data_IF_188850167702
#
_entry.id   IF_188850167702
#
_cell.length_a   1.000
_cell.length_b   1.000
_cell.length_c   1.000
_cell.angle_alpha   90.00
_cell.angle_beta   90.00
_cell.angle_gamma   90.00
#
_symmetry.space_group_name_H-M   'P 1'
#
loop_
_entity.id
_entity.type
_entity.pdbx_description
1 polymer ?
#
# COMPACT_ATOMS: atom_id res chain seq x y z
N UNK A 1 -6.68 4.38 33.92
CA UNK A 1 -5.96 3.60 32.34
C UNK A 1 -5.72 5.48 31.60
N UNK A 2 -4.47 5.35 31.37
CA UNK A 2 -3.99 6.69 30.53
C UNK A 2 -4.65 6.97 29.14
N UNK A 3 -4.95 8.41 29.34
CA UNK A 3 -5.50 8.94 27.84
C UNK A 3 -4.39 9.09 26.80
N UNK A 4 -4.48 8.02 25.57
CA UNK A 4 -3.67 8.62 24.50
C UNK A 4 -4.47 8.67 23.18
N UNK A 5 -3.70 10.34 22.79
CA UNK A 5 -4.07 10.87 21.68
C UNK A 5 -2.95 10.33 20.50
N UNK A 6 -3.47 10.70 19.40
CA UNK A 6 -2.87 9.72 18.37
C UNK A 6 -3.25 10.96 17.05
N UNK A 7 -2.27 11.98 16.22
CA UNK A 7 -2.55 12.59 15.20
C UNK A 7 -1.54 12.75 14.26
N UNK A 8 -1.44 12.95 12.59
CA UNK A 8 -0.25 12.78 11.93
C UNK A 8 -0.69 14.07 11.50
N UNK A 9 0.52 15.12 12.08
CA UNK A 9 0.95 17.02 11.34
C UNK A 9 1.57 16.60 10.18
N UNK A 10 2.36 15.55 9.18
CA UNK A 10 2.76 15.88 8.24
C UNK A 10 3.15 14.33 7.69
N UNK A 11 3.69 14.61 5.95
CA UNK A 11 4.43 13.11 5.63
C UNK A 11 5.05 13.81 4.32
N UNK A 12 6.41 12.91 4.22
CA UNK A 12 7.49 13.22 3.34
C UNK A 12 8.32 12.35 3.15
N UNK A 13 8.70 12.23 1.74
CA UNK A 13 9.77 11.25 1.08
C UNK A 13 10.79 11.34 2.19
N UNK A 14 11.94 10.37 1.90
CA UNK A 14 12.75 10.56 2.52
C UNK A 14 14.03 10.24 1.72
N UNK A 15 14.87 11.40 0.99
CA UNK A 15 15.52 10.97 -0.41
C UNK A 15 16.80 10.30 0.16
N UNK A 16 17.28 10.07 1.72
CA UNK A 16 18.76 9.33 2.09
C UNK A 16 18.28 8.17 2.65
N UNK A 17 16.91 7.43 2.20
CA UNK A 17 16.83 5.79 2.58
C UNK A 17 17.32 4.92 1.50
N UNK A 18 17.68 3.80 1.68
CA UNK A 18 18.15 2.92 0.71
C UNK A 18 17.11 2.69 -0.14
N UNK A 19 15.90 2.47 -0.49
CA UNK A 19 14.67 2.66 -1.24
C UNK A 19 13.49 3.44 -0.87
N UNK A 20 12.37 3.68 -1.61
CA UNK A 20 11.72 4.40 -1.56
C UNK A 20 10.97 4.16 -0.06
N UNK A 21 10.51 5.66 0.94
CA UNK A 21 10.37 5.56 2.15
C UNK A 21 9.61 6.86 2.06
N UNK A 22 8.58 6.66 2.98
CA UNK A 22 7.60 7.39 3.22
C UNK A 22 8.26 7.98 4.96
N UNK A 23 8.13 9.32 5.28
CA UNK A 23 7.92 9.35 6.67
C UNK A 23 6.74 10.01 7.25
N UNK A 24 5.94 9.56 8.06
CA UNK A 24 4.64 10.48 8.56
C UNK A 24 5.46 10.75 9.70
N UNK A 25 4.97 11.98 10.29
CA UNK A 25 5.17 12.74 11.62
C UNK A 25 4.08 12.80 12.28
N UNK A 26 4.09 11.29 13.34
CA UNK A 26 2.90 10.98 14.51
C UNK A 26 3.22 12.33 15.93
N UNK A 27 2.27 13.09 16.04
CA UNK A 27 2.43 13.68 17.07
C UNK A 27 1.44 12.32 18.30
N UNK A 28 1.98 12.36 19.36
CA UNK A 28 1.41 11.59 20.51
C UNK A 28 0.87 12.25 21.54
N UNK A 29 0.03 12.29 22.29
CA UNK A 29 -0.48 12.86 23.50
C UNK A 29 -0.74 11.94 24.12
N UNK A 30 -0.47 12.10 26.10
CA UNK A 30 -0.99 11.86 27.09
C UNK A 30 -1.68 12.92 28.05
N UNK A 31 -2.49 12.20 29.09
CA UNK A 31 -2.84 12.75 30.19
C UNK A 31 -1.96 13.93 30.64
N UNK A 32 -1.92 15.06 30.90
CA UNK A 32 -0.85 16.31 31.28
C UNK A 32 -0.05 15.75 32.59
N UNK A 33 -0.35 14.85 33.20
CA UNK A 33 0.32 14.43 34.19
C UNK A 33 0.74 13.36 34.03
N UNK A 34 0.83 12.54 33.50
CA UNK A 34 1.29 11.45 32.77
C UNK A 34 3.12 11.40 32.28
N UNK A 35 3.74 10.96 33.50
CA UNK A 35 4.97 10.58 32.32
C UNK A 35 5.27 9.19 31.61
N UNK A 36 5.15 9.17 30.38
CA UNK A 36 5.41 8.20 29.58
C UNK A 36 6.90 7.63 29.49
N UNK A 37 7.65 6.76 29.54
CA UNK A 37 8.92 6.33 29.76
C UNK A 37 9.07 6.06 28.46
N UNK A 38 8.70 4.82 27.53
CA UNK A 38 8.92 4.66 26.47
C UNK A 38 7.05 4.23 25.75
N UNK A 39 7.38 4.36 24.53
CA UNK A 39 6.02 3.36 24.12
C UNK A 39 6.13 2.83 22.56
N UNK A 40 6.23 1.24 22.66
CA UNK A 40 6.48 0.45 21.95
C UNK A 40 4.77 0.01 20.90
N UNK A 41 4.70 1.11 19.77
CA UNK A 41 3.64 1.88 18.62
C UNK A 41 3.53 0.81 17.73
N UNK A 42 2.62 0.26 17.37
CA UNK A 42 2.36 -0.71 15.76
C UNK A 42 1.35 0.27 15.33
N UNK A 43 1.26 0.92 14.16
CA UNK A 43 0.40 1.42 13.83
C UNK A 43 0.20 0.76 12.04
N UNK A 44 -0.93 0.23 11.84
CA UNK A 44 -1.75 -0.04 10.51
C UNK A 44 -1.98 0.91 9.95
N UNK A 45 -1.33 1.47 9.01
CA UNK A 45 -2.26 2.17 7.96
C UNK A 45 -3.06 1.56 6.76
N UNK A 46 -4.57 1.93 6.43
CA UNK A 46 -5.23 1.67 5.93
C UNK A 46 -5.64 3.16 4.49
N UNK A 47 -5.55 2.43 3.16
CA UNK A 47 -6.34 4.16 2.22
C UNK A 47 -7.57 3.61 2.27
N UNK A 48 -8.53 5.28 2.58
CA UNK A 48 -9.79 4.64 2.40
C UNK A 48 -10.35 5.24 1.10
N UNK A 49 -10.74 4.44 -0.08
CA UNK A 49 -10.90 4.83 -1.19
C UNK A 49 -12.13 5.78 -1.32
N UNK A 50 -13.51 5.18 -0.80
CA UNK A 50 -14.69 5.39 -1.30
C UNK A 50 -14.55 6.95 -0.53
N UNK A 51 -13.64 7.96 0.28
CA UNK A 51 -13.32 8.78 0.84
C UNK A 51 -13.09 9.80 0.25
N UNK A 52 -12.89 9.64 -1.04
CA UNK A 52 -12.06 10.50 -1.93
C UNK A 52 -13.12 10.46 -3.42
N UNK A 53 -12.94 11.50 -4.14
CA UNK A 53 -13.53 11.47 -5.63
C UNK A 53 -12.14 11.95 -6.49
N UNK A 54 -13.06 10.39 -7.97
CA UNK A 54 -11.80 10.32 -9.03
C UNK A 54 -12.23 10.57 -9.68
N UNK A 55 -11.97 11.53 -10.95
CA UNK A 55 -11.54 11.69 -12.18
C UNK A 55 -11.64 10.46 -13.27
N UNK A 56 -12.50 10.75 -14.28
CA UNK A 56 -12.46 10.03 -15.79
C UNK A 56 -11.25 9.01 -15.50
N UNK A 57 -10.21 9.36 -16.11
CA UNK A 57 -9.24 8.72 -16.19
C UNK A 57 -8.47 8.31 -15.11
N UNK A 58 -8.31 8.75 -14.11
CA UNK A 58 -7.99 8.08 -12.59
C UNK A 58 -9.18 6.66 -12.90
N UNK A 59 -10.37 6.61 -12.72
CA UNK A 59 -11.24 5.89 -12.76
C UNK A 59 -11.37 4.75 -13.90
N UNK A 60 -10.64 5.25 -15.14
CA UNK A 60 -10.19 3.95 -15.82
C UNK A 60 -9.33 3.22 -15.23
N UNK A 61 -8.41 3.63 -14.86
CA UNK A 61 -6.66 3.14 -14.17
C UNK A 61 -7.23 2.83 -12.59
N UNK A 62 -8.11 2.60 -12.24
CA UNK A 62 -8.90 1.80 -11.10
C UNK A 62 -9.63 0.80 -11.47
N UNK A 63 -10.26 0.75 -12.65
CA UNK A 63 -11.26 -0.64 -13.22
C UNK A 63 -10.86 -2.00 -12.97
N UNK A 64 -9.22 -2.30 -12.54
CA UNK A 64 -8.61 -3.23 -12.45
C UNK A 64 -9.17 -3.48 -10.57
N UNK A 65 -8.84 -2.68 -9.92
CA UNK A 65 -8.97 -2.74 -8.45
C UNK A 65 -10.86 -2.79 -8.17
N UNK A 66 -11.32 -2.40 -8.51
CA UNK A 66 -12.53 -1.80 -7.75
C UNK A 66 -13.82 -2.52 -8.79
N UNK A 67 -13.35 -2.63 -10.07
CA UNK A 67 -14.69 -3.03 -11.58
C UNK A 67 -15.02 -1.68 -11.58
N UNK A 68 -15.72 -1.94 -12.23
CA UNK A 68 -16.65 -0.55 -13.31
C UNK A 68 -17.34 0.15 -11.90
N UNK A 69 -17.10 1.50 -12.68
CA UNK A 69 -17.77 2.27 -11.63
C UNK A 69 -19.05 2.57 -10.93
N UNK A 70 -20.09 2.10 -11.87
CA UNK A 70 -21.86 1.77 -11.65
C UNK A 70 -21.38 0.97 -10.06
N UNK A 71 -20.51 0.44 -9.94
CA UNK A 71 -20.42 -0.95 -8.50
C UNK A 71 -19.42 -0.21 -7.37
N UNK A 72 -18.89 1.04 -7.40
CA UNK A 72 -18.11 1.75 -6.27
C UNK A 72 -18.73 1.76 -5.39
N UNK A 73 -19.93 1.98 -5.13
CA UNK A 73 -20.46 1.99 -3.95
C UNK A 73 -20.79 0.37 -3.41
N UNK A 74 -20.34 -0.46 -3.79
CA UNK A 74 -19.56 -1.61 -2.81
C UNK A 74 -18.04 -2.21 -3.00
N UNK A 75 -17.51 -1.89 -3.78
CA UNK A 75 -16.83 -2.14 -4.28
C UNK A 75 -15.12 -1.55 -3.90
N UNK A 76 -15.47 0.04 -3.09
CA UNK A 76 -14.31 0.61 -2.91
C UNK A 76 -14.42 0.46 -1.51
N UNK A 77 -13.45 -0.49 -1.18
CA UNK A 77 -13.01 -1.43 0.13
C UNK A 77 -11.76 -0.63 1.08
N UNK A 78 -11.78 -0.48 1.91
CA UNK A 78 -10.25 -0.29 2.92
C UNK A 78 -9.28 -1.13 1.97
N UNK A 79 -8.01 -0.60 1.46
CA UNK A 79 -6.62 -1.15 1.03
C UNK A 79 -5.53 -1.50 2.20
N UNK A 80 -5.28 -2.22 2.69
CA UNK A 80 -3.84 -2.15 3.59
C UNK A 80 -3.03 -1.64 2.77
N UNK A 81 -2.24 -0.48 3.26
CA UNK A 81 -1.20 0.28 3.07
C UNK A 81 -0.18 -0.48 3.17
N UNK A 82 0.44 -0.34 5.03
CA UNK A 82 1.34 -0.76 5.57
C UNK A 82 1.16 -0.70 6.99
N UNK A 83 1.80 -1.61 7.73
CA UNK A 83 1.56 -1.91 8.95
C UNK A 83 2.98 -1.92 9.31
N UNK A 84 3.36 -0.78 10.36
CA UNK A 84 4.70 -0.21 10.87
C UNK A 84 5.04 -0.36 12.34
N UNK A 85 5.78 -0.48 13.09
CA UNK A 85 5.95 -0.36 14.52
C UNK A 85 7.34 0.68 14.99
N UNK A 86 6.88 1.77 15.69
CA UNK A 86 8.14 2.72 16.36
C UNK A 86 8.22 2.50 17.88
N UNK A 87 9.71 2.85 18.54
CA UNK A 87 9.59 3.03 19.83
C UNK A 87 9.72 4.41 19.89
N UNK A 88 7.94 5.24 20.51
CA UNK A 88 8.22 6.26 20.94
C UNK A 88 9.55 6.19 22.03
N UNK A 89 10.14 7.60 22.23
CA UNK A 89 10.91 7.67 23.15
C UNK A 89 9.82 8.36 24.42
N UNK A 90 10.70 8.67 26.14
CA UNK A 90 9.88 8.85 26.97
C UNK A 90 8.94 10.29 26.55
N UNK A 91 8.13 10.36 27.36
CA UNK A 91 7.59 12.18 27.03
C UNK A 91 6.19 12.45 28.44
N UNK A 92 6.06 13.44 28.51
CA UNK A 92 5.00 14.49 29.18
C UNK A 92 4.43 15.34 28.85
N UNK A 93 3.14 14.94 28.70
CA UNK A 93 2.11 15.45 27.93
C UNK A 93 1.99 15.24 26.60
N UNK A 94 3.02 15.83 25.97
CA UNK A 94 2.64 15.24 24.16
C UNK A 94 4.34 15.44 23.96
N UNK A 95 4.57 14.55 22.50
CA UNK A 95 6.07 14.67 21.91
C UNK A 95 5.56 14.05 20.23
N UNK A 96 6.40 14.20 19.25
CA UNK A 96 6.40 13.74 18.45
C UNK A 96 7.07 13.31 17.56
N UNK A 97 7.25 11.80 16.89
CA UNK A 97 8.26 11.16 16.17
C UNK A 97 7.93 10.61 14.96
N UNK A 98 8.72 9.88 14.40
CA UNK A 98 8.50 9.34 13.01
C UNK A 98 8.28 7.89 13.22
N UNK A 99 7.14 8.25 12.01
CA UNK A 99 6.35 6.95 12.07
C UNK A 99 7.56 6.42 9.95
N UNK A 100 8.27 5.62 10.24
CA UNK A 100 8.97 5.43 9.06
C UNK A 100 8.36 4.20 8.29
N UNK A 101 7.88 4.58 7.27
CA UNK A 101 7.04 3.45 5.93
C UNK A 101 7.89 3.08 4.73
N UNK A 102 8.37 2.44 5.05
CA UNK A 102 9.42 1.30 3.63
C UNK A 102 8.42 1.11 3.07
N UNK A 103 8.42 2.04 1.04
CA UNK A 103 7.50 1.48 0.35
C UNK A 103 8.14 0.43 -0.85
N UNK A 104 8.50 -0.38 0.03
CA UNK A 104 9.29 -1.78 -0.87
C UNK A 104 8.53 -2.76 -1.96
N UNK A 105 9.01 -3.58 -2.43
CA UNK A 105 8.19 -4.17 -3.30
C UNK A 105 7.29 -5.42 -2.75
N UNK A 106 7.34 -5.57 -0.62
CA UNK A 106 6.46 -6.26 -0.21
C UNK A 106 5.06 -5.64 -0.08
N UNK A 107 5.00 -4.07 -0.98
CA UNK A 107 4.14 -3.60 -0.38
C UNK A 107 2.79 -4.02 -1.01
N UNK A 108 1.31 -4.54 -0.80
CA UNK A 108 0.01 -4.76 -1.19
C UNK A 108 0.21 -4.23 -2.69
N UNK A 109 0.18 -5.23 -3.40
CA UNK A 109 0.19 -4.80 -5.41
C UNK A 109 -1.28 -3.94 -5.64
N UNK A 110 -2.63 -3.81 -4.75
CA UNK A 110 -3.18 -3.12 -4.83
C UNK A 110 -3.00 -1.72 -3.89
N UNK A 111 -2.34 -0.81 -3.26
CA UNK A 111 -1.84 -0.23 -2.70
C UNK A 111 -1.04 0.59 -4.08
N UNK A 112 -0.14 -0.14 -4.31
CA UNK A 112 0.86 0.16 -5.91
C UNK A 112 -0.03 0.81 -6.97
N UNK A 113 -0.75 -0.60 -7.49
CA UNK A 113 -2.00 0.34 -8.39
C UNK A 113 -2.84 1.35 -8.02
N UNK A 114 -2.98 1.41 -6.65
CA UNK A 114 -4.07 2.59 -6.64
C UNK A 114 -3.12 3.74 -6.54
N UNK A 115 -2.56 3.84 -6.01
CA UNK A 115 -1.19 5.25 -6.29
C UNK A 115 -0.91 5.69 -7.97
N UNK A 116 -0.32 4.55 -8.44
CA UNK A 116 -0.27 4.62 -9.98
C UNK A 116 -1.44 5.30 -10.79
N UNK A 117 -2.79 5.28 -10.24
CA UNK A 117 -4.29 5.54 -11.08
C UNK A 117 -4.20 6.47 -11.20
N UNK A 118 -3.75 7.38 -9.73
CA UNK A 118 -4.15 8.45 -9.01
C UNK A 118 -3.32 10.01 -10.11
N UNK A 119 -4.05 10.87 -10.45
CA UNK A 119 -3.50 11.79 -11.07
C UNK A 119 -2.66 13.40 -10.37
N UNK A 120 -3.23 13.65 -8.91
CA UNK A 120 -3.50 14.20 -8.04
C UNK A 120 -3.88 14.33 -6.75
N UNK A 121 -4.77 15.47 -6.09
CA UNK A 121 -5.41 15.84 -4.79
C UNK A 121 -4.53 14.78 -3.80
N UNK A 122 -5.13 14.47 -2.89
CA UNK A 122 -4.78 13.82 -1.53
C UNK A 122 -5.61 11.93 -1.53
N UNK A 123 -4.44 11.59 -0.60
CA UNK A 123 -4.88 9.84 -0.45
C UNK A 123 -5.89 9.96 0.87
N UNK A 124 -6.59 9.86 1.53
CA UNK A 124 -7.65 9.48 2.58
C UNK A 124 -6.95 8.36 2.99
N UNK A 125 -6.26 8.54 4.15
CA UNK A 125 -5.69 7.13 5.00
C UNK A 125 -6.26 7.08 6.71
N UNK A 126 -6.44 5.81 6.73
CA UNK A 126 -6.46 5.32 8.62
C UNK A 126 -5.74 4.97 9.25
N UNK A 127 -5.14 5.65 9.88
CA UNK A 127 -4.12 5.09 10.61
C UNK A 127 -4.50 4.36 12.17
N UNK A 128 -4.26 2.84 12.33
CA UNK A 128 -4.74 2.27 13.40
C UNK A 128 -3.93 2.09 14.81
N UNK A 129 -3.94 2.38 15.86
CA UNK A 129 -3.12 2.09 16.67
C UNK A 129 -2.67 1.12 17.75
N UNK A 130 -1.85 0.52 17.63
CA UNK A 130 -1.97 -0.61 18.88
C UNK A 130 -0.46 -0.94 19.72
N UNK A 131 -0.54 -1.02 20.82
CA UNK A 131 0.99 -1.45 21.30
C UNK A 131 0.67 -1.58 23.12
N UNK A 132 1.84 -0.92 23.43
CA UNK A 132 2.10 -0.69 25.02
C UNK A 132 2.82 -0.02 25.07
N UNK A 133 2.46 1.12 26.53
CA UNK A 133 2.93 2.38 27.03
C UNK A 133 3.86 1.75 28.22
N UNK A 134 4.83 2.33 28.38
CA UNK A 134 5.52 1.81 30.16
C UNK A 134 5.10 3.60 30.49
N UNK A 135 4.49 3.34 31.71
CA UNK A 135 4.24 4.77 32.33
C UNK A 135 4.15 4.55 33.53
N UNK A 136 3.84 6.44 34.44
CA UNK A 136 4.01 6.19 35.62
C UNK A 136 5.24 7.05 36.30
N UNK A 137 4.66 7.71 37.71
CA UNK A 137 5.74 8.64 38.12
C UNK A 137 6.77 7.79 39.33
N UNK A 138 5.98 6.73 40.00
CA UNK A 138 6.22 6.26 41.19
C UNK A 138 6.82 4.98 40.55
N UNK A 139 6.85 5.01 39.39
CA UNK A 139 7.55 3.02 38.55
C UNK A 139 6.49 2.96 37.35
N UNK A 140 7.35 1.77 36.93
CA UNK A 140 6.98 1.39 35.66
C UNK A 140 5.45 0.78 35.76
N UNK A 141 4.29 1.31 35.23
CA UNK A 141 3.42 0.57 34.94
C UNK A 141 2.91 0.23 33.35
N UNK A 142 2.82 -0.98 32.89
CA UNK A 142 2.83 -1.56 31.75
C UNK A 142 0.97 -1.02 31.35
N UNK A 143 0.88 -0.17 30.31
CA UNK A 143 -0.69 -0.04 30.00
C UNK A 143 -0.60 -0.35 28.36
N UNK A 144 -1.56 -1.06 28.14
CA UNK A 144 -2.02 -1.53 26.82
C UNK A 144 -2.69 0.23 25.79
N UNK A 145 -2.30 0.57 24.74
CA UNK A 145 -2.90 1.43 24.13
C UNK A 145 -4.27 0.70 23.70
N UNK A 146 -5.34 1.66 24.01
CA UNK A 146 -6.63 1.46 23.36
C UNK A 146 -6.61 0.78 22.19
N UNK A 147 -7.61 -0.08 21.38
CA UNK A 147 -7.30 -0.33 20.49
C UNK A 147 -8.56 0.48 19.36
N UNK A 148 -8.90 0.97 19.85
CA UNK A 148 -9.84 2.04 19.51
C UNK A 148 -9.19 3.56 18.84
N UNK A 149 -8.17 3.54 19.51
CA UNK A 149 -7.16 4.62 18.55
C UNK A 149 -6.89 4.72 17.68
N UNK A 150 -7.11 5.95 16.65
CA UNK A 150 -7.13 5.79 15.28
C UNK A 150 -6.56 7.59 15.19
N UNK A 151 -5.94 7.68 13.50
CA UNK A 151 -5.85 8.78 12.85
C UNK A 151 -6.14 9.12 11.56
N UNK A 152 -6.63 10.00 11.07
CA UNK A 152 -7.04 10.11 9.90
C UNK A 152 -5.90 11.10 9.21
N UNK A 153 -5.50 11.03 7.64
CA UNK A 153 -4.60 11.63 7.97
C UNK A 153 -5.21 11.96 5.96
N UNK A 154 -4.73 12.86 5.55
CA UNK A 154 -5.14 13.22 3.78
C UNK A 154 -3.74 13.56 3.38
N UNK A 155 -2.78 12.10 2.55
CA UNK A 155 -1.76 12.41 2.09
C UNK A 155 -1.58 12.73 0.65
N UNK A 156 -0.77 14.12 0.17
CA UNK A 156 -0.83 14.39 -1.22
C UNK A 156 0.10 13.37 -1.86
N UNK A 157 -0.62 13.14 -3.17
CA UNK A 157 -0.56 12.18 -3.95
C UNK A 157 0.84 12.83 -4.48
N UNK A 158 1.37 13.91 -4.80
CA UNK A 158 2.33 14.79 -4.52
C UNK A 158 3.68 13.86 -3.83
N UNK A 159 3.47 14.02 -2.82
CA UNK A 159 4.84 13.36 -1.94
C UNK A 159 4.63 11.46 -2.46
N UNK A 160 3.73 10.87 -3.03
CA UNK A 160 3.91 9.90 -3.08
C UNK A 160 4.96 9.64 -4.35
N UNK A 161 4.44 10.85 -5.47
CA UNK A 161 5.64 10.80 -6.42
C UNK A 161 6.83 11.05 -6.66
N UNK A 162 7.15 12.13 -5.89
CA UNK A 162 8.32 12.83 -5.38
C UNK A 162 8.92 11.48 -4.57
N UNK A 163 8.42 10.79 -4.20
CA UNK A 163 9.41 9.77 -3.19
C UNK A 163 9.93 8.30 -4.29
N UNK A 164 8.85 8.43 -5.41
CA UNK A 164 8.69 6.70 -6.54
C UNK A 164 9.97 7.59 -7.23
N UNK A 165 10.16 9.15 -7.74
CA UNK A 165 10.75 9.96 -8.88
C UNK A 165 12.30 10.06 -8.23
N UNK A 166 12.18 10.09 -7.00
CA UNK A 166 14.11 10.39 -6.15
C UNK A 166 14.61 8.82 -6.34
N UNK A 167 13.99 7.76 -6.22
CA UNK A 167 14.50 6.61 -6.03
C UNK A 167 14.42 5.51 -7.18
N UNK A 168 13.67 6.38 -8.33
CA UNK A 168 13.64 5.61 -9.68
C UNK A 168 13.29 6.53 -10.56
N UNK A 169 14.31 7.51 -10.85
CA UNK A 169 14.11 8.49 -11.44
C UNK A 169 13.38 8.40 -13.17
N UNK A 170 12.54 8.96 -13.86
CA UNK A 170 11.60 8.25 -15.45
C UNK A 170 11.50 6.71 -15.22
N UNK A 171 11.43 6.19 -13.82
CA UNK A 171 11.40 4.73 -14.61
C UNK A 171 10.19 4.18 -13.53
N UNK A 172 9.46 2.78 -13.98
CA UNK A 172 8.63 2.25 -12.70
C UNK A 172 9.48 0.93 -12.84
N UNK A 173 8.69 0.12 -11.67
CA UNK A 173 9.05 -1.12 -11.32
C UNK A 173 7.50 -2.34 -11.97
N UNK A 174 8.13 -3.73 -11.78
CA UNK A 174 7.32 -4.31 -12.46
C UNK A 174 7.20 -5.54 -11.76
N UNK A 175 6.41 -6.80 -10.88
CA UNK A 175 6.93 -7.55 -10.44
C UNK A 175 6.19 -8.59 -11.46
N UNK A 176 6.85 -9.83 -11.37
CA UNK A 176 6.79 -10.62 -12.34
C UNK A 176 6.94 -11.91 -11.80
N UNK A 177 6.16 -12.87 -12.34
CA UNK A 177 5.90 -14.23 -11.32
C UNK A 177 7.70 -14.78 -12.22
N UNK A 178 7.95 -15.91 -11.53
CA UNK A 178 9.55 -16.00 -12.08
C UNK A 178 9.50 -16.84 -13.49
N UNK A 179 8.70 -17.95 -13.63
CA UNK A 179 8.50 -18.72 -14.73
C UNK A 179 7.86 -17.58 -16.31
N UNK A 180 7.02 -16.09 -15.71
CA UNK A 180 7.68 -15.21 -17.18
C UNK A 180 9.01 -14.34 -17.19
N UNK A 181 9.38 -14.14 -15.74
CA UNK A 181 10.68 -13.53 -16.05
C UNK A 181 12.03 -14.52 -17.00
N UNK A 182 11.78 -15.94 -16.96
CA UNK A 182 12.28 -17.26 -17.24
C UNK A 182 12.08 -16.97 -18.91
N UNK A 183 10.90 -16.95 -19.33
CA UNK A 183 10.25 -16.76 -20.63
C UNK A 183 10.87 -15.63 -21.38
N UNK A 184 10.66 -14.09 -20.62
CA UNK A 184 11.26 -12.71 -21.16
C UNK A 184 12.52 -12.92 -21.16
N UNK A 185 13.73 -13.48 -20.41
CA UNK A 185 15.02 -13.86 -20.15
C UNK A 185 15.60 -14.39 -21.09
N UNK A 186 14.66 -15.44 -21.93
CA UNK A 186 14.59 -16.88 -23.25
C UNK A 186 14.46 -15.82 -24.27
N UNK A 187 13.59 -14.88 -24.61
CA UNK A 187 12.60 -13.84 -25.29
C UNK A 187 14.07 -12.96 -25.73
N UNK A 188 14.50 -12.04 -24.96
CA UNK A 188 15.77 -11.35 -25.08
C UNK A 188 16.99 -11.90 -25.49
N UNK A 189 17.31 -13.29 -24.89
CA UNK A 189 18.43 -13.57 -25.47
C UNK A 189 18.39 -14.64 -26.47
N UNK A 190 17.16 -14.89 -27.39
CA UNK A 190 17.01 -15.21 -28.77
C UNK A 190 17.08 -14.10 -29.46
N UNK A 191 16.89 -13.06 -29.28
CA UNK A 191 16.85 -11.43 -30.55
C UNK A 191 17.65 -10.83 -29.77
N UNK A 192 18.85 -11.19 -29.27
CA UNK A 192 20.01 -10.20 -29.08
C UNK A 192 19.49 -8.65 -28.12
N UNK A 193 18.66 -8.58 -27.30
CA UNK A 193 18.51 -7.31 -27.22
C UNK A 193 19.17 -7.07 -26.00
N UNK A 194 19.62 -6.34 -25.58
CA UNK A 194 19.81 -5.39 -25.19
C UNK A 194 20.27 -4.94 -23.86
N UNK A 195 19.18 -4.85 -23.79
CA UNK A 195 18.02 -3.99 -22.26
C UNK A 195 16.61 -4.41 -22.32
N UNK A 196 16.42 -4.52 -21.11
CA UNK A 196 14.73 -4.80 -20.86
C UNK A 196 14.08 -3.67 -21.36
N UNK A 197 14.49 -2.53 -21.64
CA UNK A 197 13.02 -1.50 -22.17
C UNK A 197 13.21 -2.37 -23.83
N UNK A 198 14.67 -2.26 -24.36
CA UNK A 198 14.86 -2.85 -25.73
C UNK A 198 13.36 -4.11 -26.12
N UNK A 199 13.43 -5.46 -25.09
CA UNK A 199 12.73 -6.73 -24.90
C UNK A 199 11.05 -5.97 -24.93
N UNK A 200 10.68 -5.21 -24.11
CA UNK A 200 9.51 -4.62 -23.37
C UNK A 200 9.01 -4.22 -24.96
N UNK A 201 10.02 -2.97 -25.51
CA UNK A 201 9.41 -2.57 -26.61
C UNK A 201 9.20 -3.91 -27.52
N UNK A 202 10.03 -4.20 -28.21
CA UNK A 202 10.04 -5.81 -29.17
C UNK A 202 8.52 -6.23 -29.06
N UNK A 203 8.37 -6.09 -27.83
CA UNK A 203 7.02 -7.21 -27.33
C UNK A 203 6.02 -6.57 -27.79
N UNK A 204 5.78 -4.86 -27.23
CA UNK A 204 4.32 -3.99 -28.02
C UNK A 204 4.57 -3.42 -28.86
N UNK A 205 5.36 -3.97 -29.78
CA UNK A 205 5.77 -3.29 -31.20
C UNK A 205 5.34 -4.46 -32.36
N UNK A 206 5.64 -5.80 -31.64
CA UNK A 206 5.28 -7.03 -32.11
C UNK A 206 3.44 -7.24 -31.79
N UNK A 207 2.76 -6.61 -30.59
CA UNK A 207 1.90 -6.63 -29.91
C UNK A 207 0.82 -5.83 -31.44
N UNK A 208 1.39 -5.10 -31.79
CA UNK A 208 0.53 -4.02 -32.47
C UNK A 208 -0.52 -3.03 -31.73
N UNK A 209 -0.80 -2.34 -32.29
CA UNK A 209 -1.65 -1.22 -31.66
C UNK A 209 -3.66 -1.32 -31.54
N UNK A 210 -3.44 -2.48 -31.98
CA UNK A 210 -5.05 -2.89 -31.99
C UNK A 210 -5.39 -4.34 -31.48
N UNK A 211 -4.19 -4.93 -30.56
CA UNK A 211 -4.79 -5.91 -29.89
C UNK A 211 -5.67 -5.46 -28.71
N UNK A 212 -6.85 -6.58 -28.59
CA UNK A 212 -8.07 -6.44 -27.81
C UNK A 212 -7.17 -6.62 -25.98
N UNK A 213 -7.24 -6.03 -24.64
CA UNK A 213 -6.87 -5.99 -23.63
C UNK A 213 -7.01 -7.67 -23.18
N UNK A 214 -5.91 -8.08 -22.64
CA UNK A 214 -6.31 -9.57 -22.81
C UNK A 214 -7.42 -9.95 -21.39
N UNK A 215 -7.83 -10.87 -21.45
CA UNK A 215 -9.18 -11.14 -20.96
C UNK A 215 -8.79 -11.28 -19.08
N UNK A 216 -9.88 -10.58 -18.59
CA UNK A 216 -9.51 -10.18 -17.23
C UNK A 216 -9.32 -11.75 -16.57
N UNK A 217 -8.26 -11.74 -15.39
CA UNK A 217 -8.15 -13.05 -14.52
C UNK A 217 -10.03 -12.52 -13.77
N UNK A 218 -10.62 -13.86 -13.89
CA UNK A 218 -11.63 -14.05 -13.12
C UNK A 218 -12.93 -14.21 -14.09
N UNK A 219 -12.77 -13.93 -14.94
CA UNK A 219 -13.89 -14.70 -15.92
C UNK A 219 -14.03 -16.08 -16.33
N UNK A 220 -15.06 -16.44 -15.26
CA UNK A 220 -15.20 -18.02 -15.40
C UNK A 220 -16.08 -17.99 -17.28
N UNK A 221 -15.08 -18.55 -17.79
CA UNK A 221 -15.87 -18.92 -18.97
C UNK A 221 -17.06 -19.70 -19.02
N UNK A 222 -18.61 -18.97 -19.24
CA UNK A 222 -19.61 -19.82 -19.03
C UNK A 222 -19.69 -21.24 -20.32
N UNK A 223 -19.24 -22.41 -19.71
CA UNK A 223 -19.02 -23.17 -20.51
C UNK A 223 -18.13 -24.35 -20.42
N UNK A 224 -17.87 -24.78 -19.78
CA UNK A 224 -16.62 -25.98 -19.33
C UNK A 224 -17.94 -26.85 -18.51
N UNK A 225 -18.13 -27.83 -19.40
CA UNK A 225 -19.07 -28.87 -18.85
C UNK A 225 -18.35 -29.54 -17.92
N UNK A 226 -18.63 -29.86 -16.72
CA UNK A 226 -18.09 -30.89 -15.46
C UNK A 226 -18.20 -32.23 -16.31
N UNK A 227 -17.07 -33.23 -16.31
CA UNK A 227 -17.66 -34.80 -16.54
C UNK A 227 -18.38 -35.23 -15.63
N UNK A 228 -18.82 -36.32 -16.61
CA UNK A 228 -19.95 -36.82 -15.14
C UNK A 228 -18.93 -38.46 -15.01
N UNK A 229 -18.72 -38.17 -13.69
CA UNK A 229 -18.26 -39.21 -12.84
C UNK A 229 -19.23 -40.45 -13.22
N UNK A 230 -18.72 -41.18 -13.91
CA UNK A 230 -19.23 -42.64 -14.35
C UNK A 230 -19.13 -43.48 -12.87
N UNK A 231 -20.47 -43.88 -12.08
CA UNK A 231 -19.91 -44.66 -10.85
C UNK A 231 -19.76 -46.33 -11.74
N UNK A 232 -18.84 -46.41 -11.69
CA UNK A 232 -18.18 -48.01 -11.81
C UNK A 232 -18.86 -48.99 -10.36
N UNK A 233 -20.12 -49.54 -10.49
CA UNK A 233 -20.93 -50.75 -9.80
C UNK A 233 -19.86 -51.41 -10.55
N UNK A 234 -19.50 -52.45 -8.97
CA UNK A 234 -18.74 -53.86 -9.20
C UNK A 234 -19.28 -54.62 -8.68
N UNK A 235 -19.18 -56.00 -9.19
CA UNK A 235 -20.39 -57.15 -8.42
C UNK A 235 -20.26 -57.58 -6.94
#
# INVERSE_FOLDING_TARGET
>A
MTGFGFSVTGVRADPYAAGPTLVFRLRVTADQDTRVHAMALRCQIRIEPARRGYGPAEAEGLADLFGERSRWGTTLQPVQFAQVSVMVPGFTGETETDLVVPCTYDMDIAATRYFEALRDGEVPLLMLFSGTAFAGDGGFRVEPVPWDREATFRMPVAVWREMVEQHFPGCGWLRLPADLMAELLAYRSRHALASWEATVRALLDAAGPDRPPPPRPGAVRPGALRPRLTERTSP
#
